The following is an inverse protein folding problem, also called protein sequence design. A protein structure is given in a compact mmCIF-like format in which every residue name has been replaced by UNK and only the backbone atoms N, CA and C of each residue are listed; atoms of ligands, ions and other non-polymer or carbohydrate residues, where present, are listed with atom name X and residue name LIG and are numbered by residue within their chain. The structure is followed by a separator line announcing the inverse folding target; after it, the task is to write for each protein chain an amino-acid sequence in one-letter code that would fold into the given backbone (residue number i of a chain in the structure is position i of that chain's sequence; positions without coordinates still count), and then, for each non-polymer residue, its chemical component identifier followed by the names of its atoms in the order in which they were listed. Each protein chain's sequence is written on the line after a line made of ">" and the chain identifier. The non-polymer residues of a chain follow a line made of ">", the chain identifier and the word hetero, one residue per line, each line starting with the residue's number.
data_IF_628590537774
#
_entry.id   IF_628590537774
#
_cell.length_a   1.000
_cell.length_b   1.000
_cell.length_c   1.000
_cell.angle_alpha   90.00
_cell.angle_beta   90.00
_cell.angle_gamma   90.00
#
_symmetry.space_group_name_H-M   'P 1'
#
loop_
_entity.id
_entity.type
_entity.pdbx_description
1 polymer ?
#
# COMPACT_ATOMS: atom_id res chain seq x y z
N UNK A 1 15.51 26.97 -53.88
CA UNK A 1 13.76 26.37 -53.06
C UNK A 1 13.88 26.19 -52.01
N UNK A 2 15.11 25.00 -51.34
CA UNK A 2 14.36 24.29 -49.46
C UNK A 2 14.65 25.79 -48.72
N UNK A 3 15.65 26.37 -48.60
CA UNK A 3 16.24 27.92 -47.97
C UNK A 3 14.76 28.85 -47.67
N UNK A 4 14.37 29.30 -48.45
CA UNK A 4 12.79 29.89 -48.92
C UNK A 4 11.81 29.42 -47.98
N UNK A 5 11.66 27.88 -47.92
CA UNK A 5 10.49 27.64 -46.76
C UNK A 5 10.75 27.29 -45.29
N UNK A 6 12.21 26.95 -45.18
CA UNK A 6 12.91 26.89 -44.24
C UNK A 6 12.80 27.83 -43.22
N UNK A 7 13.20 29.39 -43.94
CA UNK A 7 13.02 30.43 -43.47
C UNK A 7 11.65 31.04 -43.25
N UNK A 8 10.99 30.51 -43.64
CA UNK A 8 9.12 30.80 -43.87
C UNK A 8 9.01 30.13 -42.72
N UNK A 9 8.94 28.60 -42.27
CA UNK A 9 8.71 27.93 -41.17
C UNK A 9 9.28 28.43 -39.82
N UNK A 10 10.56 28.87 -39.72
CA UNK A 10 11.21 29.71 -38.70
C UNK A 10 10.87 30.82 -38.43
N UNK A 11 10.23 31.77 -39.39
CA UNK A 11 9.41 32.87 -38.85
C UNK A 11 7.88 32.70 -38.39
N UNK A 12 7.41 31.28 -38.23
CA UNK A 12 6.33 30.95 -38.38
C UNK A 12 6.44 30.53 -36.97
N UNK A 13 6.91 29.59 -36.92
CA UNK A 13 7.53 29.05 -35.04
C UNK A 13 8.70 30.19 -34.31
N UNK A 14 8.99 31.30 -34.57
CA UNK A 14 9.55 32.76 -33.74
C UNK A 14 7.87 33.19 -34.03
N UNK A 15 7.20 33.45 -34.20
CA UNK A 15 5.84 34.02 -34.44
C UNK A 15 4.95 33.74 -33.46
N UNK A 16 4.99 32.10 -33.22
CA UNK A 16 3.60 31.67 -32.59
C UNK A 16 4.82 30.84 -31.35
N UNK A 17 5.70 31.31 -31.21
CA UNK A 17 6.22 31.44 -29.93
C UNK A 17 6.47 32.41 -29.24
N UNK A 18 6.83 33.73 -29.48
CA UNK A 18 6.37 34.58 -29.30
C UNK A 18 5.44 35.36 -28.72
N UNK A 19 3.70 34.78 -29.51
CA UNK A 19 2.50 34.79 -29.37
C UNK A 19 1.72 34.26 -28.22
N UNK A 20 2.66 32.61 -28.01
CA UNK A 20 2.17 31.64 -27.49
C UNK A 20 3.14 31.35 -25.65
N UNK A 21 4.39 32.33 -26.04
CA UNK A 21 5.36 31.96 -24.85
C UNK A 21 4.63 31.96 -23.44
N UNK A 22 4.57 33.56 -23.15
CA UNK A 22 4.27 33.75 -21.64
C UNK A 22 2.80 34.36 -21.10
N UNK A 23 2.46 34.97 -22.19
CA UNK A 23 1.13 36.02 -22.00
C UNK A 23 0.22 35.02 -21.99
N UNK A 24 0.13 34.27 -22.80
CA UNK A 24 -1.14 33.51 -23.08
C UNK A 24 -1.16 32.13 -21.98
N UNK A 25 0.01 31.83 -21.53
CA UNK A 25 0.13 30.96 -20.71
C UNK A 25 -0.14 31.90 -19.12
N UNK A 26 0.21 32.36 -18.94
CA UNK A 26 0.09 33.19 -17.93
C UNK A 26 -1.84 33.68 -17.76
N UNK A 27 -2.05 34.02 -18.82
CA UNK A 27 -3.79 34.67 -19.13
C UNK A 27 -4.50 32.96 -18.86
N UNK A 28 -3.92 32.16 -19.41
CA UNK A 28 -5.34 30.89 -19.72
C UNK A 28 -5.19 30.20 -17.63
N UNK A 29 -4.00 30.62 -17.15
CA UNK A 29 -3.76 30.29 -15.86
C UNK A 29 -4.65 31.26 -15.01
N UNK A 30 -4.82 32.77 -15.37
CA UNK A 30 -5.52 33.28 -14.69
C UNK A 30 -7.68 33.15 -14.75
N UNK A 31 -7.52 32.68 -16.14
CA UNK A 31 -8.64 32.30 -16.97
C UNK A 31 -9.42 30.99 -15.67
N UNK A 32 -8.47 30.12 -15.79
CA UNK A 32 -8.26 28.57 -15.59
C UNK A 32 -8.67 28.94 -13.44
N UNK A 33 -7.55 29.64 -13.05
CA UNK A 33 -7.63 29.47 -11.68
C UNK A 33 -8.71 29.67 -10.74
N UNK A 34 -9.96 30.56 -11.25
CA UNK A 34 -10.77 30.92 -10.34
C UNK A 34 -12.02 29.41 -10.78
N UNK A 35 -11.84 29.09 -11.97
CA UNK A 35 -12.53 27.35 -12.08
C UNK A 35 -11.83 26.34 -11.56
N UNK A 36 -10.77 26.02 -11.05
CA UNK A 36 -10.53 25.48 -10.28
C UNK A 36 -10.53 25.67 -8.72
N UNK A 37 -10.17 26.73 -8.08
CA UNK A 37 -10.68 26.76 -7.17
C UNK A 37 -12.77 26.55 -6.74
N UNK A 38 -13.16 27.68 -7.71
CA UNK A 38 -14.65 27.00 -7.42
C UNK A 38 -15.28 25.72 -7.52
N UNK A 39 -14.67 24.82 -8.18
CA UNK A 39 -15.19 23.35 -8.54
C UNK A 39 -14.46 22.33 -8.06
N UNK A 40 -12.92 22.74 -7.82
CA UNK A 40 -12.36 21.45 -7.08
C UNK A 40 -12.02 21.97 -5.54
N UNK A 41 -12.48 22.89 -5.33
CA UNK A 41 -12.64 23.17 -3.61
C UNK A 41 -13.82 22.12 -2.58
N UNK A 42 -14.96 22.76 -3.26
CA UNK A 42 -16.17 22.11 -3.20
C UNK A 42 -16.53 20.96 -3.24
N UNK A 43 -15.34 20.36 -4.01
CA UNK A 43 -15.09 18.67 -4.51
C UNK A 43 -14.46 18.45 -3.36
N UNK A 44 -13.59 18.55 -2.73
CA UNK A 44 -12.35 18.29 -1.58
C UNK A 44 -13.36 18.42 -0.64
N UNK A 45 -13.97 19.76 -0.52
CA UNK A 45 -14.92 19.70 1.15
C UNK A 45 -16.19 18.29 0.72
N UNK A 46 -16.57 17.77 -0.50
CA UNK A 46 -17.65 17.33 -0.43
C UNK A 46 -16.74 15.37 0.13
N UNK A 47 -15.83 15.43 -0.61
CA UNK A 47 -15.12 14.17 -0.25
C UNK A 47 -14.44 14.16 0.85
N UNK A 48 -13.72 15.04 2.00
CA UNK A 48 -13.77 14.99 3.49
C UNK A 48 -15.19 14.98 4.16
N UNK A 49 -16.25 15.54 3.61
CA UNK A 49 -17.54 15.14 4.24
C UNK A 49 -17.93 13.34 4.34
N UNK A 50 -18.10 12.86 3.14
CA UNK A 50 -17.85 11.68 2.90
C UNK A 50 -16.93 10.71 3.55
N UNK A 51 -15.62 11.00 3.81
CA UNK A 51 -14.77 10.57 4.74
C UNK A 51 -15.40 10.51 6.25
N UNK A 52 -15.24 11.39 6.12
CA UNK A 52 -16.14 11.41 7.49
C UNK A 52 -17.47 10.81 7.85
N UNK A 53 -18.48 10.73 6.94
CA UNK A 53 -19.32 10.25 7.22
C UNK A 53 -18.83 8.30 7.31
N UNK A 54 -17.52 8.24 6.41
CA UNK A 54 -17.43 6.79 6.24
C UNK A 54 -17.13 6.48 7.84
N UNK A 55 -16.47 6.87 8.01
CA UNK A 55 -15.08 6.64 9.69
C UNK A 55 -16.09 6.94 10.70
N UNK A 56 -17.58 7.70 11.17
CA UNK A 56 -18.57 7.63 11.71
C UNK A 56 -19.24 5.94 11.48
N UNK A 57 -19.58 6.00 10.81
CA UNK A 57 -20.19 4.61 10.18
C UNK A 57 -19.21 2.85 10.30
N UNK A 58 -18.14 3.01 9.81
CA UNK A 58 -17.19 2.39 10.82
C UNK A 58 -16.89 1.66 11.84
N UNK A 59 -17.03 3.64 12.76
CA UNK A 59 -16.93 3.58 14.00
C UNK A 59 -17.92 3.07 14.80
N UNK A 60 -19.70 3.34 14.42
CA UNK A 60 -20.95 2.84 14.94
C UNK A 60 -20.60 1.06 14.74
N UNK A 61 -20.32 0.43 13.20
CA UNK A 61 -20.21 -0.61 13.18
C UNK A 61 -19.54 -1.53 14.08
N UNK A 62 -18.25 -0.97 14.12
CA UNK A 62 -17.08 -1.91 15.20
C UNK A 62 -17.33 -0.91 16.62
N UNK A 63 -17.86 -0.42 17.08
CA UNK A 63 -17.49 0.31 18.20
C UNK A 63 -17.21 -0.22 19.22
N UNK A 64 -17.68 -1.78 19.84
CA UNK A 64 -17.32 -2.68 20.68
C UNK A 64 -15.97 -3.03 20.71
N UNK A 65 -15.38 -3.26 19.49
CA UNK A 65 -14.31 -3.91 19.36
C UNK A 65 -13.02 -2.82 19.54
N UNK A 66 -13.68 -1.72 18.70
CA UNK A 66 -12.55 -0.54 18.84
C UNK A 66 -11.97 -0.04 19.98
N UNK A 67 -13.75 0.07 21.14
CA UNK A 67 -13.34 0.58 22.23
C UNK A 67 -12.42 -0.64 23.18
N UNK A 68 -12.84 -1.24 23.06
CA UNK A 68 -11.61 -2.58 23.63
C UNK A 68 -10.19 -2.55 23.35
N UNK A 69 -10.01 -1.62 22.00
CA UNK A 69 -8.61 -1.85 21.52
C UNK A 69 -7.94 -0.68 21.96
N UNK A 70 -8.75 0.79 22.42
CA UNK A 70 -8.04 1.66 22.81
C UNK A 70 -7.68 1.70 24.05
N UNK A 71 -7.80 0.64 25.26
CA UNK A 71 -7.25 0.43 26.19
C UNK A 71 -5.90 -0.26 26.14
N UNK A 72 -5.26 -0.37 24.68
CA UNK A 72 -4.23 -1.24 24.64
C UNK A 72 -2.86 -0.62 24.28
N UNK A 73 -1.95 -0.45 23.81
CA UNK A 73 -0.62 0.13 23.00
C UNK A 73 -1.12 0.55 21.87
N UNK A 74 -0.48 1.89 21.61
CA UNK A 74 -0.90 2.70 20.25
C UNK A 74 -0.99 2.15 18.67
N UNK A 75 0.02 1.28 18.94
CA UNK A 75 0.08 0.18 17.68
C UNK A 75 -0.84 -0.44 17.59
N UNK A 76 -1.76 -1.08 18.94
CA UNK A 76 -3.08 -2.31 18.47
C UNK A 76 -4.17 -1.23 18.44
N UNK A 77 -4.22 -0.64 19.19
CA UNK A 77 -5.20 0.65 18.83
C UNK A 77 -5.40 0.87 17.18
N UNK A 78 -4.49 1.41 16.67
CA UNK A 78 -4.13 1.67 15.63
C UNK A 78 -4.84 0.60 14.22
N UNK A 79 -3.98 -0.26 14.47
CA UNK A 79 -4.42 -1.98 13.84
C UNK A 79 -5.68 -2.10 13.45
N UNK A 80 -6.15 -1.97 14.75
CA UNK A 80 -7.95 -2.56 14.99
C UNK A 80 -9.02 -0.95 13.98
N UNK A 81 -8.44 -0.51 13.88
CA UNK A 81 -8.71 1.10 13.45
C UNK A 81 -8.84 0.68 12.20
N UNK A 82 -7.94 0.41 11.54
CA UNK A 82 -7.36 -0.78 10.16
C UNK A 82 -8.18 -1.50 9.41
N UNK A 83 -7.86 -2.12 10.46
CA UNK A 83 -8.51 -3.55 9.98
C UNK A 83 -10.43 -3.46 10.00
N UNK A 84 -10.63 -2.52 10.92
CA UNK A 84 -12.15 -2.15 10.89
C UNK A 84 -12.83 -1.27 9.71
N UNK A 85 -11.75 -0.41 9.19
CA UNK A 85 -12.01 0.12 7.63
C UNK A 85 -11.99 -1.07 6.46
N UNK A 86 -10.46 -2.02 6.62
CA UNK A 86 -10.93 -2.54 5.61
C UNK A 86 -11.65 -4.11 5.71
N UNK A 87 -12.12 -4.57 6.57
CA UNK A 87 -13.19 -5.22 6.82
C UNK A 87 -14.69 -4.58 6.38
N UNK A 88 -15.06 -3.40 6.67
CA UNK A 88 -16.22 -2.89 6.47
C UNK A 88 -15.93 -2.68 4.81
N UNK A 89 -14.96 -2.25 4.22
CA UNK A 89 -14.86 -2.03 3.16
C UNK A 89 -15.11 -3.18 1.89
N UNK A 90 -14.63 -4.33 2.61
CA UNK A 90 -14.53 -5.88 1.91
C UNK A 90 -15.99 -6.15 2.00
N UNK A 91 -17.05 -5.82 2.92
CA UNK A 91 -17.91 -6.39 3.62
C UNK A 91 -18.79 -5.60 2.45
N UNK A 92 -18.75 -4.36 2.39
CA UNK A 92 -19.91 -3.27 1.61
C UNK A 92 -19.58 -3.03 0.07
N UNK A 93 -18.34 -3.83 -0.59
CA UNK A 93 -17.43 -3.10 -1.77
C UNK A 93 -18.03 -4.80 -3.05
N UNK A 94 -17.36 -5.47 -1.66
CA UNK A 94 -17.55 -7.40 -2.51
C UNK A 94 -18.29 -8.25 -2.03
N UNK A 95 -19.07 -7.53 -0.43
CA UNK A 95 -19.26 -8.76 0.03
C UNK A 95 -18.36 -9.76 0.74
N UNK A 96 -17.81 -9.47 0.82
CA UNK A 96 -16.55 -11.16 1.36
C UNK A 96 -16.91 -11.31 2.47
N UNK A 97 -16.83 -12.62 2.55
CA UNK A 97 -16.78 -13.64 3.38
C UNK A 97 -15.85 -14.43 3.60
N UNK A 98 -15.62 -14.99 4.99
CA UNK A 98 -14.73 -15.92 4.94
C UNK A 98 -15.29 -17.24 5.85
N UNK A 99 -15.10 -18.29 5.19
CA UNK A 99 -15.23 -19.08 5.61
C UNK A 99 -14.29 -20.32 6.32
N UNK A 100 -14.74 -21.07 7.35
CA UNK A 100 -14.17 -22.13 8.15
C UNK A 100 -12.93 -21.31 9.11
N UNK A 101 -13.39 -20.08 9.40
CA UNK A 101 -12.55 -19.05 10.54
C UNK A 101 -12.75 -19.88 11.63
N UNK A 102 -13.39 -20.37 12.09
CA UNK A 102 -13.26 -21.52 13.35
C UNK A 102 -12.27 -22.80 13.11
N UNK A 103 -11.04 -22.91 11.96
CA UNK A 103 -10.84 -24.05 12.06
C UNK A 103 -9.18 -23.44 12.37
N UNK A 104 -9.04 -21.92 12.44
CA UNK A 104 -7.95 -21.80 13.42
C UNK A 104 -7.51 -22.07 14.57
N UNK A 105 -6.51 -22.66 14.79
CA UNK A 105 -5.75 -23.14 16.04
C UNK A 105 -5.18 -21.91 16.46
N UNK A 106 -6.36 -21.51 17.75
CA UNK A 106 -5.61 -20.29 19.08
C UNK A 106 -4.40 -20.90 19.28
N UNK A 107 -4.15 -21.67 19.70
CA UNK A 107 -2.58 -22.10 20.42
C UNK A 107 -1.40 -22.24 20.01
N UNK A 108 -1.68 -23.03 18.81
CA UNK A 108 -0.47 -22.99 17.38
C UNK A 108 0.02 -22.17 16.58
N UNK A 109 1.41 -22.10 16.26
CA UNK A 109 1.75 -21.41 15.00
C UNK A 109 1.11 -22.07 14.18
N UNK A 110 0.71 -21.12 13.08
CA UNK A 110 -0.26 -20.97 11.58
C UNK A 110 0.36 -20.70 11.04
N UNK A 111 1.12 -21.22 9.58
CA UNK A 111 1.08 -20.71 8.26
C UNK A 111 0.38 -20.68 7.36
N UNK A 112 -0.32 -19.66 7.26
CA UNK A 112 -1.18 -19.02 5.96
C UNK A 112 -0.46 -19.10 4.68
N UNK A 113 -1.39 -20.21 3.31
CA UNK A 113 -0.58 -20.33 2.23
C UNK A 113 -1.82 -19.90 1.72
N UNK A 114 -1.54 -18.84 0.79
CA UNK A 114 -2.58 -17.88 -0.10
C UNK A 114 -2.33 -17.68 -1.58
N UNK A 115 -3.09 -17.70 -2.28
CA UNK A 115 -2.98 -17.29 -3.73
C UNK A 115 -2.64 -15.43 -4.07
N UNK A 116 -1.73 -15.64 -4.71
CA UNK A 116 -0.67 -13.81 -4.86
C UNK A 116 -1.53 -13.28 -6.26
N UNK A 117 -2.64 -12.51 -6.25
CA UNK A 117 -3.01 -11.41 -7.50
C UNK A 117 -2.17 -10.67 -7.54
N UNK A 118 -2.28 -9.48 -8.77
CA UNK A 118 -1.62 -8.73 -8.91
C UNK A 118 -1.74 -7.58 -7.64
N UNK A 119 -3.21 -7.05 -7.22
CA UNK A 119 -3.36 -6.77 -6.09
C UNK A 119 -3.76 -7.54 -5.17
N UNK A 120 -3.23 -8.30 -4.22
CA UNK A 120 -4.04 -9.05 -3.45
C UNK A 120 -4.89 -8.20 -2.26
N UNK A 121 -5.49 -7.92 -2.78
CA UNK A 121 -6.71 -7.10 -1.81
C UNK A 121 -7.56 -8.09 -0.99
N UNK A 122 -7.59 -9.27 -1.17
CA UNK A 122 -7.93 -10.45 -0.52
C UNK A 122 -7.54 -10.69 0.67
N UNK A 123 -6.57 -10.62 0.47
CA UNK A 123 -5.29 -10.66 1.65
C UNK A 123 -5.53 -10.02 2.98
N UNK A 124 -6.17 -8.36 2.68
CA UNK A 124 -6.02 -7.86 3.25
C UNK A 124 -7.35 -7.48 4.13
N UNK A 125 -8.41 -8.24 3.60
CA UNK A 125 -9.65 -8.66 3.96
C UNK A 125 -9.42 -9.53 5.15
N UNK A 126 -8.88 -10.69 5.00
CA UNK A 126 -8.55 -11.65 5.72
C UNK A 126 -7.63 -11.53 6.91
N UNK A 127 -6.33 -11.15 6.60
CA UNK A 127 -5.90 -10.63 7.68
C UNK A 127 -6.77 -9.81 8.78
N UNK A 128 -7.79 -8.43 8.03
CA UNK A 128 -8.58 -8.24 9.00
C UNK A 128 -9.66 -8.34 9.42
N UNK A 129 -9.87 -9.57 9.54
CA UNK A 129 -11.12 -9.89 9.43
C UNK A 129 -10.29 -11.32 11.10
N UNK A 130 -9.59 -11.75 10.41
CA UNK A 130 -8.65 -12.71 11.55
C UNK A 130 -8.44 -11.53 12.99
N UNK A 131 -7.61 -10.75 12.98
CA UNK A 131 -7.21 -9.82 13.34
C UNK A 131 -8.11 -9.24 14.38
N UNK A 132 -9.48 -8.72 14.17
CA UNK A 132 -10.62 -8.47 14.42
C UNK A 132 -11.48 -9.41 15.06
N UNK A 133 -11.43 -10.70 15.04
CA UNK A 133 -12.23 -11.92 15.56
C UNK A 133 -11.49 -12.52 16.65
N UNK A 134 -9.30 -13.12 16.33
CA UNK A 134 -9.16 -13.76 16.87
C UNK A 134 -7.77 -12.86 17.77
N UNK A 135 -8.28 -11.65 17.43
CA UNK A 135 -6.79 -11.00 18.14
C UNK A 135 -5.54 -11.35 17.59
N UNK A 136 -5.19 -11.97 16.63
CA UNK A 136 -4.02 -12.77 16.49
C UNK A 136 -3.77 -11.40 15.35
N UNK A 137 -2.07 -11.18 14.86
CA UNK A 137 -1.91 -10.30 13.79
C UNK A 137 -1.04 -11.47 13.19
N UNK A 138 -1.62 -11.60 11.63
CA UNK A 138 -0.81 -12.37 10.72
C UNK A 138 0.39 -11.78 10.27
N UNK A 139 1.49 -12.11 10.31
CA UNK A 139 3.11 -11.42 9.73
C UNK A 139 3.08 -12.03 8.52
N UNK A 140 2.99 -11.03 7.65
CA UNK A 140 2.83 -11.27 6.13
C UNK A 140 4.49 -10.79 5.40
N UNK A 141 4.60 -11.51 4.98
CA UNK A 141 5.85 -11.60 3.96
C UNK A 141 5.49 -10.37 2.54
N UNK A 142 6.61 -9.67 2.01
CA UNK A 142 6.44 -8.69 1.14
C UNK A 142 7.34 -8.47 0.52
N UNK A 143 7.91 -8.15 -0.89
CA UNK A 143 9.04 -8.03 -1.30
C UNK A 143 9.30 -6.70 -1.03
N UNK A 144 10.77 -6.52 -0.75
CA UNK A 144 11.93 -5.56 -0.18
C UNK A 144 11.77 -4.54 -1.76
N UNK A 145 11.17 -4.19 -2.25
CA UNK A 145 10.67 -2.80 -3.32
C UNK A 145 9.52 -2.20 -2.69
N UNK A 146 8.64 -3.27 -1.44
CA UNK A 146 7.44 -1.82 -1.10
C UNK A 146 8.05 -1.11 0.23
N UNK A 147 8.98 -1.59 0.47
CA UNK A 147 10.19 -0.55 1.73
C UNK A 147 10.87 0.51 0.78
N UNK A 148 10.84 0.71 -0.26
CA UNK A 148 11.01 1.77 -1.03
C UNK A 148 10.21 2.90 -1.08
N UNK A 149 9.23 2.69 -1.23
CA UNK A 149 8.30 3.56 -1.69
C UNK A 149 7.42 4.50 -0.29
N UNK A 150 7.76 5.94 -0.02
CA UNK A 150 7.31 6.27 1.14
C UNK A 150 5.88 6.43 1.37
N UNK A 151 6.22 6.25 2.84
CA UNK A 151 5.30 6.39 3.71
C UNK A 151 4.63 4.59 4.32
N UNK A 152 5.86 3.47 3.09
CA UNK A 152 5.08 2.50 3.65
C UNK A 152 5.95 1.45 4.83
N UNK A 153 6.83 2.44 5.42
CA UNK A 153 7.88 1.71 6.23
C UNK A 153 6.94 2.12 7.85
N UNK A 154 5.90 2.65 7.85
CA UNK A 154 5.28 2.73 9.54
C UNK A 154 4.07 1.54 9.04
N UNK A 155 3.73 1.35 7.90
CA UNK A 155 2.55 0.64 7.56
C UNK A 155 3.48 -1.17 7.86
N UNK A 156 4.49 -0.89 7.32
CA UNK A 156 5.10 -2.30 7.45
C UNK A 156 5.41 -2.34 8.88
N UNK A 157 6.04 -1.88 9.95
CA UNK A 157 6.37 -1.93 11.49
C UNK A 157 4.87 -2.36 11.97
N UNK A 158 4.09 -1.65 11.87
CA UNK A 158 2.49 -1.66 12.68
C UNK A 158 2.17 -2.87 12.39
N UNK A 159 2.01 -3.39 10.92
CA UNK A 159 1.46 -4.39 10.52
C UNK A 159 2.44 -6.00 10.71
N UNK A 160 3.71 -5.38 11.09
CA UNK A 160 4.66 -6.28 11.08
C UNK A 160 4.95 -7.47 9.74
N UNK A 161 4.87 -6.53 8.64
CA UNK A 161 5.54 -7.01 7.24
C UNK A 161 6.99 -7.24 6.95
N UNK A 162 7.57 -8.29 7.10
CA UNK A 162 8.52 -8.88 6.83
C UNK A 162 9.48 -8.53 7.78
N UNK A 163 9.54 -7.87 8.90
CA UNK A 163 10.13 -6.94 9.83
C UNK A 163 11.08 -8.79 10.86
N UNK A 164 9.44 -9.25 11.27
CA UNK A 164 9.69 -10.51 11.70
C UNK A 164 10.75 -11.75 11.06
N UNK A 165 10.52 -11.82 10.27
CA UNK A 165 11.00 -12.89 8.99
C UNK A 165 12.56 -12.40 8.89
N UNK A 166 12.63 -10.98 8.77
CA UNK A 166 14.13 -10.63 8.32
C UNK A 166 14.96 -10.69 9.92
N UNK A 167 14.41 -10.82 11.31
CA UNK A 167 14.85 -10.92 12.33
C UNK A 167 15.54 -12.99 12.19
N UNK A 168 14.59 -13.00 12.05
CA UNK A 168 14.61 -14.84 11.90
C UNK A 168 15.68 -15.08 11.31
N UNK A 169 15.48 -14.84 10.04
CA UNK A 169 16.60 -14.97 9.03
C UNK A 169 18.41 -14.39 9.66
N UNK A 170 18.06 -13.72 10.34
CA UNK A 170 19.47 -12.66 10.84
C UNK A 170 19.77 -13.40 11.90
N UNK A 171 19.29 -13.93 13.10
CA UNK A 171 19.57 -15.17 14.11
C UNK A 171 20.08 -16.15 13.41
N UNK A 172 19.43 -17.01 12.36
CA UNK A 172 19.14 -18.14 12.33
C UNK A 172 19.31 -19.06 10.82
N UNK A 173 19.89 -18.08 10.21
CA UNK A 173 20.39 -18.05 8.87
C UNK A 173 21.91 -17.04 7.80
N UNK A 174 22.67 -17.54 7.70
CA UNK A 174 23.37 -16.97 6.44
C UNK A 174 23.06 -16.65 5.33
N UNK A 175 23.09 -15.68 5.15
CA UNK A 175 22.92 -15.23 3.30
C UNK A 175 23.76 -14.76 2.64
N UNK A 176 24.05 -16.08 1.81
CA UNK A 176 24.94 -15.78 0.92
C UNK A 176 24.88 -14.49 -0.12
N UNK A 177 25.96 -13.55 0.03
CA UNK A 177 25.92 -12.21 -0.84
C UNK A 177 25.51 -12.20 -2.20
N UNK A 178 25.57 -13.57 -2.91
CA UNK A 178 25.05 -13.66 -4.13
C UNK A 178 24.90 -15.32 -4.76
N UNK A 179 24.02 -15.59 -5.60
CA UNK A 179 23.77 -16.81 -5.99
C UNK A 179 24.87 -17.34 -6.39
N UNK A 180 25.70 -17.36 -7.19
CA UNK A 180 27.00 -17.78 -7.64
C UNK A 180 27.97 -18.90 -6.23
N UNK A 181 27.98 -17.62 -5.01
CA UNK A 181 28.73 -17.95 -3.83
C UNK A 181 27.93 -19.46 -3.23
N UNK A 182 26.35 -18.91 -3.15
CA UNK A 182 25.68 -19.89 -2.69
C UNK A 182 25.37 -21.09 -3.30
N UNK A 183 25.13 -21.10 -3.98
CA UNK A 183 25.79 -22.73 -5.01
C UNK A 183 27.09 -22.87 -5.09
N UNK A 184 28.28 -22.55 -4.80
CA UNK A 184 29.42 -23.07 -4.79
C UNK A 184 29.25 -23.31 -3.14
N UNK A 185 29.09 -23.05 -2.64
CA UNK A 185 29.10 -23.32 -0.55
C UNK A 185 27.96 -24.80 -0.85
N UNK A 186 27.11 -24.82 -1.83
CA UNK A 186 26.16 -25.59 -1.34
C UNK A 186 26.92 -27.00 -1.97
N UNK A 187 27.64 -27.51 -3.39
CA UNK A 187 28.28 -28.20 -3.95
C UNK A 187 29.74 -28.52 -2.86
N UNK A 188 30.35 -27.38 -2.71
CA UNK A 188 31.65 -27.52 -1.58
C UNK A 188 31.56 -28.64 -0.37
N UNK A 189 30.20 -28.17 0.33
CA UNK A 189 29.32 -28.32 1.75
C UNK A 189 29.58 -30.52 1.34
N UNK A 190 28.57 -30.60 -0.18
CA UNK A 190 27.95 -32.14 0.10
C UNK A 190 29.37 -32.64 -0.45
N UNK A 191 30.65 -32.13 -1.41
CA UNK A 191 31.73 -33.25 -0.97
C UNK A 191 32.54 -33.31 -0.19
N UNK A 192 32.63 -32.43 1.24
CA UNK A 192 32.70 -32.22 2.56
C UNK A 192 32.56 -33.50 3.35
N UNK A 193 30.91 -33.81 2.95
CA UNK A 193 30.41 -34.62 3.89
C UNK A 193 30.37 -36.43 2.88
N UNK A 194 30.93 -36.25 1.97
CA UNK A 194 31.00 -37.57 1.19
C UNK A 194 32.28 -38.11 1.35
N UNK A 195 33.51 -37.22 1.95
CA UNK A 195 34.78 -37.75 2.65
C UNK A 195 34.93 -38.10 4.03
#
# INVERSE_FOLDING_TARGET
>A
MFSTIFNLRKMLEDIIVEHIDVDCTVWLTWLLMPLLITFLLPFVIVVLLYLTALILYVYRLHRVRLRNAYGTDWRNAARNVVAAVWDAHGWIWYGYEVVGLENIPQNEPVLFVYYHGAIPIDLYYFISKVLLLNSRLIHSVADRFLFKCPGWSIISDVLKVAGALNDLISQHQRIPGNISLALLERVYKAKKKES
#
